data_IF_380107561068
#
_entry.id   IF_380107561068
#
_cell.length_a   1.000
_cell.length_b   1.000
_cell.length_c   1.000
_cell.angle_alpha   90.00
_cell.angle_beta   90.00
_cell.angle_gamma   90.00
#
_symmetry.space_group_name_H-M   'P 1'
#
loop_
_entity.id
_entity.type
_entity.pdbx_description
1 polymer ?
#
# COMPACT_ATOMS: atom_id res chain seq x y z
N UNK A 1 -23.93 -15.83 0.42
CA UNK A 1 -22.29 -16.30 -0.36
C UNK A 1 -21.38 -15.68 0.58
N UNK A 2 -20.83 -17.30 1.00
CA UNK A 2 -19.62 -16.85 1.74
C UNK A 2 -18.07 -16.91 1.02
N UNK A 3 -17.49 -16.07 0.86
CA UNK A 3 -16.16 -15.53 0.20
C UNK A 3 -15.29 -16.24 1.14
N UNK A 4 -14.88 -17.76 1.10
CA UNK A 4 -13.89 -18.57 1.76
C UNK A 4 -12.70 -17.37 1.68
N UNK A 5 -12.25 -16.39 1.66
CA UNK A 5 -10.26 -15.97 1.39
C UNK A 5 -9.70 -17.14 1.72
N UNK A 6 -9.46 -18.00 0.67
CA UNK A 6 -8.28 -18.96 1.06
C UNK A 6 -6.91 -18.65 1.39
N UNK A 7 -6.76 -17.96 2.75
CA UNK A 7 -5.59 -17.74 2.82
C UNK A 7 -4.93 -19.46 2.86
N UNK A 8 -4.02 -19.63 1.64
CA UNK A 8 -3.05 -20.36 1.15
C UNK A 8 -2.16 -19.71 2.49
N UNK A 9 -1.44 -20.55 3.72
CA UNK A 9 -0.35 -20.53 4.29
C UNK A 9 0.81 -20.10 4.26
N UNK A 10 0.79 -20.54 2.58
CA UNK A 10 2.43 -20.13 2.30
C UNK A 10 2.43 -18.22 1.92
N UNK A 11 2.76 -17.81 3.12
CA UNK A 11 2.81 -16.55 3.02
C UNK A 11 3.99 -15.78 2.46
N UNK A 12 3.15 -15.01 1.12
CA UNK A 12 4.17 -14.04 0.53
C UNK A 12 4.47 -12.53 1.78
N UNK A 13 5.61 -12.56 1.51
CA UNK A 13 5.79 -11.86 2.80
C UNK A 13 6.43 -10.28 1.68
N UNK A 14 6.44 -8.96 1.94
CA UNK A 14 6.96 -8.14 1.80
C UNK A 14 8.45 -8.24 1.62
N UNK A 15 9.33 -8.12 0.35
CA UNK A 15 10.70 -8.43 0.45
C UNK A 15 11.08 -7.14 1.51
N UNK A 16 10.90 -6.01 1.57
CA UNK A 16 10.88 -4.69 1.90
C UNK A 16 11.40 -4.99 3.65
N UNK A 17 9.81 -5.50 4.01
CA UNK A 17 9.57 -5.18 5.23
C UNK A 17 9.18 -6.28 6.01
N UNK A 18 9.38 -7.57 5.44
CA UNK A 18 9.25 -9.13 6.06
C UNK A 18 7.46 -8.91 6.04
N UNK A 19 6.58 -8.09 6.05
CA UNK A 19 5.51 -8.41 6.82
C UNK A 19 4.43 -8.97 5.62
N UNK A 20 3.73 -9.93 5.97
CA UNK A 20 2.49 -10.20 5.47
C UNK A 20 1.61 -9.76 4.35
N UNK A 21 1.86 -9.96 2.97
CA UNK A 21 1.01 -9.62 1.90
C UNK A 21 -0.05 -10.86 1.79
N UNK A 22 -1.19 -10.14 1.22
CA UNK A 22 -2.33 -11.53 0.24
C UNK A 22 -1.67 -11.42 -0.86
N UNK A 23 -2.01 -13.21 -0.83
CA UNK A 23 -1.79 -13.84 -2.31
C UNK A 23 -2.40 -12.71 -3.62
N UNK A 24 -3.91 -12.37 -2.95
CA UNK A 24 -4.10 -11.49 -4.10
C UNK A 24 -3.76 -10.15 -4.54
N UNK A 25 -2.61 -9.66 -3.45
CA UNK A 25 -2.05 -8.45 -3.67
C UNK A 25 -0.85 -8.50 -4.43
N UNK A 26 -0.03 -9.97 -3.74
CA UNK A 26 1.12 -10.23 -5.13
C UNK A 26 0.75 -10.48 -6.56
N UNK A 27 -1.15 -11.72 -6.66
CA UNK A 27 -1.31 -11.62 -8.09
C UNK A 27 -1.45 -10.01 -9.05
N UNK A 28 -1.70 -9.30 -8.29
CA UNK A 28 -2.14 -8.11 -8.50
C UNK A 28 -1.18 -7.17 -8.99
N UNK A 29 -0.27 -6.58 -8.03
CA UNK A 29 1.07 -6.06 -8.10
C UNK A 29 2.34 -6.65 -7.31
N UNK A 30 2.16 -7.48 -7.49
CA UNK A 30 3.59 -8.49 -7.21
C UNK A 30 4.29 -8.72 -9.07
N UNK A 31 5.57 -9.07 -9.05
CA UNK A 31 6.69 -9.29 -10.02
C UNK A 31 5.64 -10.24 -11.16
N UNK A 32 6.47 -11.30 -11.84
CA UNK A 32 6.40 -11.77 -12.81
C UNK A 32 6.29 -13.34 -12.04
N UNK A 33 6.90 -13.31 -10.87
CA UNK A 33 7.50 -14.78 -10.08
C UNK A 33 5.59 -14.78 -9.15
N UNK A 34 4.86 -13.24 -8.73
CA UNK A 34 4.38 -12.84 -8.06
C UNK A 34 4.53 -12.71 -6.44
N UNK A 35 6.03 -12.21 -6.42
CA UNK A 35 6.70 -11.70 -5.38
C UNK A 35 6.31 -10.17 -5.13
N UNK A 36 5.29 -9.52 -3.83
CA UNK A 36 5.89 -8.15 -3.63
C UNK A 36 7.14 -7.91 -2.95
N UNK A 37 7.45 -6.80 -3.43
CA UNK A 37 8.87 -6.25 -3.22
C UNK A 37 8.78 -4.86 -2.24
N UNK A 38 7.31 -4.19 -2.57
CA UNK A 38 6.89 -3.37 -1.31
C UNK A 38 5.58 -3.29 -1.35
N UNK A 39 4.93 -3.52 -0.11
CA UNK A 39 3.84 -3.62 0.56
C UNK A 39 2.88 -1.79 0.43
N UNK A 40 1.77 -1.90 0.81
CA UNK A 40 1.26 -0.56 1.58
C UNK A 40 1.50 0.00 2.45
N UNK A 41 2.38 -0.28 3.27
CA UNK A 41 3.10 0.11 4.41
C UNK A 41 4.62 0.90 4.02
N UNK A 42 4.81 0.00 3.04
CA UNK A 42 6.57 0.47 2.79
C UNK A 42 6.49 1.76 1.28
N UNK A 43 5.38 1.41 0.77
CA UNK A 43 5.00 2.89 0.10
C UNK A 43 3.55 2.88 -0.27
N UNK A 44 3.37 4.00 -0.84
CA UNK A 44 1.78 4.54 -1.23
C UNK A 44 1.27 3.78 -2.43
N UNK A 45 -0.07 3.91 -2.21
CA UNK A 45 -0.62 3.22 -3.79
C UNK A 45 -0.74 3.82 -4.92
N UNK A 46 -0.61 4.83 -4.82
CA UNK A 46 -0.19 5.63 -5.87
C UNK A 46 0.80 5.51 -6.76
N UNK A 47 2.28 4.90 -6.46
CA UNK A 47 3.34 4.04 -6.89
C UNK A 47 3.14 3.01 -6.60
N UNK A 48 2.14 2.05 -6.11
CA UNK A 48 1.89 0.80 -6.13
C UNK A 48 1.57 0.36 -7.49
N UNK A 49 0.39 1.10 -7.64
CA UNK A 49 -0.58 0.88 -8.87
C UNK A 49 0.04 1.24 -10.58
N UNK A 50 1.04 2.03 -9.74
CA UNK A 50 2.43 1.61 -11.10
C UNK A 50 3.34 0.79 -11.46
N UNK A 51 3.03 -0.07 -10.37
CA UNK A 51 4.19 -1.46 -10.47
C UNK A 51 5.27 -1.41 -9.35
N UNK A 52 5.27 -0.59 -8.26
CA UNK A 52 6.57 -0.19 -7.09
C UNK A 52 6.42 -1.57 -6.81
N UNK A 53 5.52 -2.04 -6.48
CA UNK A 53 5.14 -3.28 -5.77
C UNK A 53 6.13 -4.67 -6.70
N UNK A 54 5.85 -4.33 -7.74
CA UNK A 54 7.00 -4.96 -8.84
C UNK A 54 8.31 -5.10 -8.69
N UNK A 55 9.11 -4.18 -8.16
CA UNK A 55 10.24 -3.65 -8.29
C UNK A 55 10.20 -2.57 -9.67
N UNK A 56 8.99 -2.24 -10.47
CA UNK A 56 9.34 -1.33 -11.32
C UNK A 56 9.44 0.22 -10.36
N UNK A 57 11.28 0.68 -11.26
CA UNK A 57 11.15 2.45 -10.83
C UNK A 57 9.58 3.02 -11.46
N UNK A 58 9.20 3.81 -10.37
CA UNK A 58 8.12 4.58 -10.73
C UNK A 58 8.54 6.38 -10.36
N UNK A 59 8.62 7.35 -11.77
CA UNK A 59 8.39 8.35 -11.35
C UNK A 59 7.59 9.32 -10.74
N UNK A 60 7.69 9.35 -9.14
CA UNK A 60 7.45 9.54 -7.97
C UNK A 60 7.99 9.00 -6.75
N UNK A 61 8.08 10.23 -6.07
CA UNK A 61 8.90 10.19 -4.94
C UNK A 61 8.64 9.24 -4.18
N UNK A 62 9.58 8.35 -3.50
CA UNK A 62 9.56 7.06 -2.68
C UNK A 62 9.12 7.84 -1.05
N UNK A 63 8.21 7.35 -0.14
CA UNK A 63 7.45 7.86 0.87
C UNK A 63 8.57 7.44 1.85
N UNK A 64 9.74 6.84 1.65
CA UNK A 64 10.95 6.68 2.43
C UNK A 64 11.18 7.98 2.56
N UNK A 65 11.52 9.10 1.76
CA UNK A 65 11.93 9.92 1.41
C UNK A 65 11.13 11.47 2.08
N UNK A 66 9.61 10.52 1.40
CA UNK A 66 9.11 12.01 2.09
C UNK A 66 7.27 11.14 2.79
N UNK A 67 7.63 10.87 4.02
CA UNK A 67 6.89 10.14 4.86
C UNK A 67 5.51 11.09 5.15
N UNK A 68 5.11 11.50 4.66
CA UNK A 68 4.09 12.65 4.43
C UNK A 68 3.08 12.35 3.75
N UNK A 69 3.61 11.64 2.45
CA UNK A 69 2.73 10.84 1.47
C UNK A 69 2.13 9.53 1.35
N UNK A 70 2.49 9.07 3.02
CA UNK A 70 2.06 8.12 3.21
C UNK A 70 0.96 8.34 4.07
N UNK A 71 0.81 9.68 4.78
CA UNK A 71 -0.18 9.81 5.73
C UNK A 71 -1.52 10.37 4.92
N UNK A 72 -1.64 10.02 4.44
CA UNK A 72 -3.14 10.69 3.66
C UNK A 72 -3.84 12.28 3.59
N UNK A 73 -4.46 12.67 2.90
CA UNK A 73 -4.68 13.91 2.34
C UNK A 73 -5.45 14.56 3.71
N UNK A 74 -5.50 13.60 5.12
CA UNK A 74 -6.14 14.47 6.15
C UNK A 74 -5.12 14.94 7.21
N UNK A 75 -3.68 14.62 6.94
CA UNK A 75 -2.82 15.56 8.00
C UNK A 75 -2.63 16.96 8.02
N UNK A 76 -3.27 17.70 8.74
CA UNK A 76 -3.26 19.30 8.68
C UNK A 76 -3.80 20.09 8.09
N UNK A 77 -5.25 19.17 7.54
CA UNK A 77 -6.99 20.30 7.34
C UNK A 77 -7.17 20.53 9.14
N UNK A 78 -7.32 21.42 9.61
CA UNK A 78 -7.73 22.39 10.50
C UNK A 78 -9.50 21.46 10.38
N UNK A 79 -9.85 20.93 11.74
CA UNK A 79 -11.06 20.69 11.95
C UNK A 79 -12.03 21.77 11.95
N UNK A 80 -12.59 22.16 10.61
CA UNK A 80 -13.40 23.16 10.59
C UNK A 80 -14.77 22.45 10.89
N UNK A 81 -15.01 22.15 11.84
CA UNK A 81 -16.62 22.67 12.66
C UNK A 81 -16.98 23.34 13.27
N UNK A 82 -16.96 24.65 12.93
CA UNK A 82 -17.93 25.65 13.44
C UNK A 82 -19.25 25.57 13.31
N UNK A 83 -19.38 24.78 14.14
CA UNK A 83 -20.87 24.58 14.86
C UNK A 83 -21.67 25.81 14.80
N UNK A 84 -22.57 26.05 13.87
CA UNK A 84 -23.30 27.29 13.94
C UNK A 84 -23.94 27.31 15.66
N UNK A 85 -24.07 28.81 15.94
CA UNK A 85 -24.91 28.75 16.96
C UNK A 85 -26.18 29.14 16.70
N UNK A 86 -26.88 28.60 17.79
CA UNK A 86 -28.81 28.52 17.34
C UNK A 86 -29.30 30.12 18.19
#
# INVERSE_FOLDING_TARGET
MNRQIGGSVDGRSCRYCDRHVSDRFCAVFGDEDGVAHRCLGCDCFRRISRGSAAGVDVDLVDPAEDPNRNRGQRVGAPLRADGGNR
#
